data_IF_099887558963
#
_entry.id   IF_099887558963
#
_cell.length_a   1.000
_cell.length_b   1.000
_cell.length_c   1.000
_cell.angle_alpha   90.00
_cell.angle_beta   90.00
_cell.angle_gamma   90.00
#
_symmetry.space_group_name_H-M   'P 1'
#
loop_
_entity.id
_entity.type
_entity.pdbx_description
1 polymer ?
#
# COMPACT_ATOMS: atom_id res chain seq x y z
N UNK A 1 -24.50 29.27 -14.69
CA UNK A 1 -23.79 29.77 -13.94
C UNK A 1 -22.22 29.53 -13.18
N UNK A 2 -21.15 30.07 -12.85
CA UNK A 2 -20.17 30.00 -12.30
C UNK A 2 -21.05 29.79 -10.66
N UNK A 3 -20.70 28.40 -10.17
CA UNK A 3 -21.12 28.31 -8.56
C UNK A 3 -20.06 28.97 -7.36
N UNK A 4 -19.42 29.64 -7.62
CA UNK A 4 -18.29 30.65 -6.83
C UNK A 4 -18.85 32.12 -6.89
N UNK A 5 -20.14 32.58 -7.90
CA UNK A 5 -19.98 33.70 -7.43
C UNK A 5 -21.49 34.34 -6.95
N UNK A 6 -21.31 35.45 -6.38
CA UNK A 6 -22.79 36.12 -6.15
C UNK A 6 -23.65 36.75 -7.38
N UNK A 7 -24.95 35.94 -7.23
CA UNK A 7 -25.91 36.12 -8.12
C UNK A 7 -26.12 37.53 -7.88
N UNK A 8 -26.34 37.89 -6.53
CA UNK A 8 -26.50 39.40 -6.06
C UNK A 8 -25.84 40.82 -6.04
N UNK A 9 -24.57 40.13 -5.94
CA UNK A 9 -23.42 41.22 -6.51
C UNK A 9 -22.57 41.08 -7.31
N UNK A 10 -22.79 40.56 -8.52
CA UNK A 10 -22.22 40.32 -10.00
C UNK A 10 -21.34 41.60 -10.28
N UNK A 11 -21.16 42.71 -10.03
CA UNK A 11 -20.11 43.98 -10.67
C UNK A 11 -19.15 43.60 -10.04
N UNK A 12 -18.81 43.16 -8.55
CA UNK A 12 -17.67 42.67 -8.45
C UNK A 12 -17.28 41.47 -7.40
N UNK A 13 -15.91 41.01 -7.46
CA UNK A 13 -15.81 40.05 -6.66
C UNK A 13 -15.48 40.69 -5.45
N UNK A 14 -16.25 39.97 -4.29
CA UNK A 14 -16.16 40.04 -2.86
C UNK A 14 -15.59 38.95 -2.34
N UNK A 15 -15.76 39.56 -0.94
CA UNK A 15 -15.22 38.14 0.16
C UNK A 15 -16.12 36.94 0.17
N UNK A 16 -17.24 37.29 0.29
CA UNK A 16 -17.92 35.84 -0.05
C UNK A 16 -18.11 35.05 -1.36
N UNK A 17 -17.40 35.83 -2.75
CA UNK A 17 -16.81 34.96 -3.65
C UNK A 17 -15.47 34.16 -3.35
N UNK A 18 -14.92 34.78 -2.74
CA UNK A 18 -13.62 34.06 -2.77
C UNK A 18 -13.74 33.21 -1.46
N UNK A 19 -14.92 33.29 -0.41
CA UNK A 19 -15.02 32.44 0.22
C UNK A 19 -15.70 30.99 -0.20
N UNK A 20 -16.61 31.36 -1.61
CA UNK A 20 -17.11 29.98 -2.15
C UNK A 20 -16.28 29.84 -2.93
N UNK A 21 -15.25 30.79 -3.79
CA UNK A 21 -13.81 29.85 -4.49
C UNK A 21 -13.44 28.80 -3.58
N UNK A 22 -12.67 29.58 -2.47
CA UNK A 22 -11.65 28.29 -1.80
C UNK A 22 -12.54 26.99 -1.56
N UNK A 23 -14.35 27.13 -1.12
CA UNK A 23 -14.66 26.01 -0.55
C UNK A 23 -15.14 25.10 -1.70
N UNK A 24 -15.05 26.01 -3.18
CA UNK A 24 -15.50 25.21 -4.17
C UNK A 24 -14.00 24.23 -4.79
N UNK A 25 -12.87 25.14 -4.84
CA UNK A 25 -11.45 24.63 -4.94
C UNK A 25 -10.89 23.45 -3.60
N UNK A 26 -11.48 23.60 -2.65
CA UNK A 26 -11.24 22.37 -1.76
C UNK A 26 -12.09 21.44 -1.99
N UNK A 27 -13.10 21.43 -2.43
CA UNK A 27 -14.31 20.38 -2.34
C UNK A 27 -14.09 19.64 -4.05
N UNK A 28 -13.21 19.87 -4.98
CA UNK A 28 -13.00 19.67 -6.14
C UNK A 28 -11.56 18.81 -5.95
N UNK A 29 -10.79 19.04 -4.77
CA UNK A 29 -9.52 18.31 -4.76
C UNK A 29 -9.87 17.23 -3.67
N UNK A 30 -10.49 17.64 -2.98
CA UNK A 30 -11.13 16.05 -2.14
C UNK A 30 -11.75 15.13 -2.91
N UNK A 31 -12.67 15.50 -4.06
CA UNK A 31 -13.37 14.56 -5.05
C UNK A 31 -11.86 14.36 -5.80
N UNK A 32 -10.84 14.82 -6.10
CA UNK A 32 -9.52 14.27 -6.82
C UNK A 32 -9.18 13.23 -5.85
N UNK A 33 -8.51 13.31 -4.85
CA UNK A 33 -7.95 12.28 -4.00
C UNK A 33 -9.09 11.15 -3.69
N UNK A 34 -10.25 11.56 -3.50
CA UNK A 34 -11.03 10.46 -3.77
C UNK A 34 -10.79 9.75 -5.19
N UNK A 35 -10.90 10.20 -6.25
CA UNK A 35 -10.98 9.48 -7.33
C UNK A 35 -9.65 9.07 -7.14
N UNK A 36 -8.27 9.55 -7.02
CA UNK A 36 -6.87 8.69 -7.07
C UNK A 36 -6.95 7.52 -6.42
N UNK A 37 -7.90 8.08 -4.95
CA UNK A 37 -7.35 6.52 -4.39
C UNK A 37 -8.47 4.81 -4.79
N UNK A 38 -9.41 5.62 -5.49
CA UNK A 38 -10.53 4.80 -5.98
C UNK A 38 -9.21 3.82 -7.56
N UNK A 39 -8.84 4.76 -8.30
CA UNK A 39 -7.92 4.03 -9.21
C UNK A 39 -6.48 3.51 -8.68
N UNK A 40 -6.32 3.48 -7.44
CA UNK A 40 -5.11 2.85 -6.65
C UNK A 40 -5.64 1.94 -6.19
N UNK A 41 -6.91 1.69 -5.70
CA UNK A 41 -7.71 0.35 -5.50
C UNK A 41 -7.68 -0.37 -6.77
N UNK A 42 -8.21 -0.31 -7.41
CA UNK A 42 -8.36 -0.78 -8.61
C UNK A 42 -7.10 -0.68 -9.37
N UNK A 43 -5.98 -0.31 -9.57
CA UNK A 43 -4.83 -0.31 -10.19
C UNK A 43 -4.18 -1.71 -9.22
N UNK A 44 -4.09 -1.68 -7.95
CA UNK A 44 -4.11 -2.95 -6.96
C UNK A 44 -4.74 -4.48 -7.08
N UNK A 45 -5.84 -4.28 -7.00
CA UNK A 45 -6.95 -5.23 -7.45
C UNK A 45 -7.27 -5.71 -8.96
N UNK A 46 -6.07 -4.99 -9.69
CA UNK A 46 -5.95 -5.66 -11.03
C UNK A 46 -4.46 -6.14 -11.15
N UNK A 47 -3.73 -5.94 -10.39
CA UNK A 47 -2.22 -6.29 -10.07
C UNK A 47 -2.53 -7.98 -9.40
N UNK A 48 -2.78 -7.86 -8.26
CA UNK A 48 -3.38 -9.06 -7.86
C UNK A 48 -4.46 -10.33 -9.15
N UNK A 49 -5.11 -9.51 -9.11
CA UNK A 49 -6.10 -10.58 -10.72
C UNK A 49 -5.54 -10.95 -11.58
N UNK A 50 -3.95 -10.21 -11.92
CA UNK A 50 -3.10 -10.78 -13.30
C UNK A 50 -2.35 -12.14 -12.56
N UNK A 51 -1.72 -11.53 -11.08
CA UNK A 51 -1.15 -12.61 -10.46
C UNK A 51 -1.78 -13.76 -10.02
N UNK A 52 -3.11 -13.82 -9.59
CA UNK A 52 -3.88 -15.35 -9.42
C UNK A 52 -4.04 -15.75 -10.54
N UNK A 53 -4.28 -15.14 -11.54
CA UNK A 53 -4.90 -15.55 -12.67
C UNK A 53 -3.44 -16.98 -13.39
N UNK A 54 -2.18 -15.87 -13.07
CA UNK A 54 -1.33 -16.33 -13.73
C UNK A 54 -1.04 -17.91 -13.15
N UNK A 55 -1.13 -17.58 -11.70
CA UNK A 55 -0.51 -18.89 -10.43
C UNK A 55 -2.09 -19.81 -10.88
N UNK A 56 -2.93 -19.46 -11.10
CA UNK A 56 -3.90 -20.41 -11.71
C UNK A 56 -3.79 -21.37 -12.75
N UNK A 57 -3.14 -20.72 -14.16
CA UNK A 57 -2.50 -21.59 -14.92
C UNK A 57 -0.91 -22.64 -14.50
N UNK A 58 -0.31 -22.16 -13.47
CA UNK A 58 0.97 -23.06 -13.38
C UNK A 58 0.63 -24.49 -13.07
N UNK A 59 1.63 -25.02 -13.41
CA UNK A 59 1.35 -26.43 -12.87
C UNK A 59 1.77 -26.11 -11.41
N UNK A 60 1.46 -27.29 -10.09
CA UNK A 60 1.36 -27.27 -8.57
C UNK A 60 3.27 -27.36 -8.26
N UNK A 61 4.24 -27.48 -9.04
CA UNK A 61 5.37 -27.49 -8.79
C UNK A 61 5.85 -25.89 -9.37
N UNK A 62 5.59 -25.21 -10.21
CA UNK A 62 5.49 -24.26 -10.85
C UNK A 62 5.00 -23.12 -9.92
N UNK A 63 3.62 -22.94 -9.43
CA UNK A 63 3.01 -22.34 -8.56
C UNK A 63 3.81 -22.42 -7.29
N UNK A 64 3.70 -23.17 -6.71
CA UNK A 64 4.66 -23.10 -5.26
C UNK A 64 6.22 -22.28 -5.12
N UNK A 65 6.57 -22.78 -6.84
CA UNK A 65 7.75 -21.64 -6.54
C UNK A 65 7.48 -20.17 -6.81
N UNK A 66 6.73 -19.91 -7.51
CA UNK A 66 5.97 -18.76 -7.90
C UNK A 66 5.77 -18.17 -6.81
N UNK A 67 4.82 -18.85 -6.02
CA UNK A 67 4.28 -17.92 -4.73
C UNK A 67 5.13 -17.66 -3.53
N UNK A 68 6.09 -18.15 -4.19
CA UNK A 68 7.79 -18.43 -3.15
C UNK A 68 8.44 -16.99 -3.02
N UNK A 69 9.03 -16.90 -4.52
CA UNK A 69 9.53 -16.01 -5.45
C UNK A 69 8.57 -14.18 -5.42
N UNK A 70 7.04 -14.23 -4.99
CA UNK A 70 6.20 -13.69 -4.64
C UNK A 70 6.18 -13.28 -3.33
N UNK A 71 6.27 -13.61 -2.02
CA UNK A 71 6.33 -14.29 -0.95
C UNK A 71 8.04 -13.49 -0.58
N UNK A 72 8.76 -13.50 -1.24
CA UNK A 72 10.33 -13.55 -0.88
C UNK A 72 10.47 -11.58 -1.35
N UNK A 73 10.17 -11.47 -2.42
CA UNK A 73 9.95 -10.23 -2.87
C UNK A 73 9.06 -9.10 -1.94
N UNK A 74 7.85 -9.53 -1.48
CA UNK A 74 7.49 -8.72 -0.75
C UNK A 74 7.56 -8.73 0.55
N UNK A 75 8.55 -9.68 0.97
CA UNK A 75 9.18 -9.73 1.85
C UNK A 75 10.12 -8.65 2.07
N UNK A 76 11.14 -7.77 1.14
CA UNK A 76 12.07 -8.14 0.72
C UNK A 76 11.99 -6.38 0.74
N UNK A 77 10.45 -5.99 0.21
CA UNK A 77 10.01 -4.76 -0.12
C UNK A 77 9.60 -4.25 1.35
N UNK A 78 8.66 -5.52 2.14
CA UNK A 78 8.72 -4.73 3.60
C UNK A 78 10.05 -4.56 4.76
N UNK A 79 11.31 -4.76 4.21
CA UNK A 79 12.42 -4.81 4.79
C UNK A 79 13.27 -3.47 4.73
N UNK A 80 12.24 -2.70 5.72
CA UNK A 80 12.94 -1.52 5.28
C UNK A 80 13.26 -0.81 7.34
N UNK A 81 13.68 0.90 6.99
CA UNK A 81 13.86 1.41 8.40
C UNK A 81 12.34 1.66 8.76
N UNK A 82 12.06 1.80 10.17
CA UNK A 82 11.00 1.99 10.99
C UNK A 82 10.68 3.42 10.45
N UNK A 83 9.54 3.67 9.53
CA UNK A 83 9.24 5.20 9.46
C UNK A 83 8.46 5.77 10.22
N UNK A 84 8.74 7.01 10.02
CA UNK A 84 8.58 8.32 11.18
C UNK A 84 7.00 8.95 10.54
N UNK A 85 6.26 9.33 12.26
CA UNK A 85 5.07 9.91 11.53
C UNK A 85 5.17 10.98 11.08
N UNK A 86 4.28 11.01 9.48
CA UNK A 86 4.34 12.45 8.87
C UNK A 86 4.29 13.54 9.14
N UNK A 87 4.67 14.35 10.02
CA UNK A 87 4.27 15.87 10.34
C UNK A 87 4.78 15.84 11.64
N UNK A 88 5.44 14.88 11.80
CA UNK A 88 6.05 14.38 13.62
C UNK A 88 7.16 14.68 13.64
N UNK A 89 8.23 15.44 14.78
CA UNK A 89 8.82 15.91 15.62
C UNK A 89 9.96 15.08 14.84
N UNK A 90 10.22 13.60 15.04
CA UNK A 90 11.08 12.80 14.53
C UNK A 90 11.64 13.03 12.86
N UNK A 91 10.33 13.10 12.50
CA UNK A 91 10.69 13.41 10.72
C UNK A 91 11.16 14.86 10.51
N UNK A 92 11.01 15.56 11.50
CA UNK A 92 10.82 17.37 10.98
C UNK A 92 12.57 17.36 11.35
N UNK A 93 12.74 16.86 12.46
CA UNK A 93 14.32 17.12 13.07
C UNK A 93 15.28 16.16 11.73
N UNK A 94 15.11 15.10 11.42
CA UNK A 94 15.75 14.50 10.09
C UNK A 94 15.66 15.07 8.40
N UNK A 95 14.99 15.90 8.29
CA UNK A 95 14.91 16.78 7.45
C UNK A 95 15.79 17.75 7.42
N UNK A 96 15.29 18.57 8.89
CA UNK A 96 16.55 19.27 9.48
C UNK A 96 18.09 19.49 9.38
N UNK A 97 18.08 17.92 9.67
CA UNK A 97 19.16 17.48 9.65
C UNK A 97 20.14 17.17 8.50
N UNK A 98 19.75 16.57 8.07
CA UNK A 98 19.93 15.61 6.81
C UNK A 98 19.53 16.45 5.33
N UNK A 99 18.61 17.03 5.18
CA UNK A 99 18.18 17.79 3.64
C UNK A 99 18.16 19.18 3.88
N UNK A 100 18.42 20.09 5.25
CA UNK A 100 18.77 21.47 4.86
C UNK A 100 20.29 21.49 5.55
N UNK A 101 20.52 20.48 6.25
CA UNK A 101 22.06 20.54 6.52
C UNK A 101 22.58 21.29 7.77
N UNK A 102 20.94 21.43 8.40
CA UNK A 102 21.36 22.28 10.04
C UNK A 102 21.67 21.45 11.15
N UNK A 103 22.16 22.29 11.84
CA UNK A 103 22.34 21.14 13.35
C UNK A 103 21.02 20.84 14.34
N UNK A 104 21.40 19.57 14.35
CA UNK A 104 20.17 18.73 15.16
C UNK A 104 20.17 19.50 16.44
N UNK A 105 20.89 19.57 17.01
CA UNK A 105 20.85 20.51 18.92
C UNK A 105 20.03 21.75 18.42
N UNK A 106 19.94 22.09 17.22
CA UNK A 106 19.44 24.04 16.95
C UNK A 106 18.00 24.11 16.22
N UNK A 107 17.38 22.73 16.36
CA UNK A 107 15.97 22.39 15.83
C UNK A 107 14.68 23.26 16.30
N UNK A 108 14.28 24.40 15.69
CA UNK A 108 13.60 25.49 15.82
C UNK A 108 12.33 25.50 14.85
N UNK A 109 11.11 24.86 15.17
CA UNK A 109 9.85 24.67 14.34
C UNK A 109 9.45 26.35 13.57
N UNK A 110 10.06 27.48 14.34
CA UNK A 110 9.78 28.53 13.33
C UNK A 110 10.69 28.65 12.23
N UNK A 111 12.07 28.74 12.40
CA UNK A 111 12.58 28.57 10.96
C UNK A 111 12.81 27.69 10.24
N UNK A 112 12.22 26.42 10.87
CA UNK A 112 12.01 25.15 9.88
C UNK A 112 10.69 25.48 9.06
N UNK A 113 9.72 26.16 9.51
CA UNK A 113 8.88 26.27 8.43
C UNK A 113 9.27 27.83 7.50
N UNK A 114 9.75 28.51 7.92
CA UNK A 114 10.34 29.34 7.35
C UNK A 114 11.55 29.30 6.22
N UNK A 115 11.81 27.91 6.07
CA UNK A 115 12.71 27.42 5.47
C UNK A 115 12.04 26.49 4.26
N UNK A 116 10.81 26.59 4.75
CA UNK A 116 10.09 25.22 3.69
C UNK A 116 9.13 25.80 3.07
N UNK A 117 8.65 27.34 3.58
CA UNK A 117 7.58 28.57 2.99
C UNK A 117 8.60 28.61 1.44
N UNK A 118 8.78 28.03 0.17
CA UNK A 118 9.51 28.26 -0.42
C UNK A 118 9.51 29.50 -0.99
N UNK A 119 7.63 29.90 -0.91
CA UNK A 119 7.15 31.03 -2.01
C UNK A 119 6.79 32.26 -1.16
N UNK A 120 7.37 32.33 0.30
CA UNK A 120 7.77 33.34 1.50
C UNK A 120 5.76 33.99 1.72
N UNK A 121 4.73 33.13 1.61
CA UNK A 121 3.52 33.64 1.58
C UNK A 121 2.58 33.12 2.94
N UNK A 122 3.20 32.49 3.53
CA UNK A 122 3.66 32.15 5.02
C UNK A 122 2.40 31.47 5.41
N UNK A 123 2.24 30.28 4.40
CA UNK A 123 1.59 28.76 4.73
C UNK A 123 2.43 27.50 4.03
N UNK A 124 2.54 26.48 4.37
CA UNK A 124 2.76 25.55 3.89
C UNK A 124 2.01 24.73 2.47
N UNK A 125 1.86 25.01 1.49
CA UNK A 125 0.83 23.98 0.37
C UNK A 125 1.53 22.53 0.45
N UNK A 126 0.19 22.19 -0.43
CA UNK A 126 0.69 20.69 -0.71
C UNK A 126 2.02 20.20 -1.16
N UNK A 127 2.39 20.79 -2.11
CA UNK A 127 4.00 20.53 -2.67
C UNK A 127 5.34 20.90 -1.82
N UNK A 128 4.80 21.62 -0.58
CA UNK A 128 5.82 22.24 -0.02
C UNK A 128 5.61 20.90 0.92
N UNK A 129 4.66 20.27 1.47
CA UNK A 129 4.46 19.51 2.40
C UNK A 129 4.86 18.00 1.20
N UNK A 130 4.57 17.53 0.48
CA UNK A 130 5.22 16.53 0.34
C UNK A 130 6.64 16.56 0.38
N UNK A 131 7.86 17.58 -0.27
CA UNK A 131 9.01 17.64 -0.31
C UNK A 131 9.54 17.29 1.22
N UNK A 132 8.74 17.31 2.22
CA UNK A 132 8.74 16.46 3.61
C UNK A 132 9.67 15.18 3.25
N UNK A 133 8.14 14.67 2.78
CA UNK A 133 8.42 13.07 2.96
C UNK A 133 9.24 12.34 2.32
N UNK A 134 10.04 13.07 1.35
CA UNK A 134 11.74 12.15 0.17
C UNK A 134 12.26 11.49 1.21
N UNK A 135 12.75 11.53 2.43
CA UNK A 135 14.10 11.09 3.26
C UNK A 135 12.72 9.95 3.81
N UNK A 136 11.69 9.99 4.19
CA UNK A 136 11.02 8.83 4.50
C UNK A 136 10.78 7.71 3.30
N UNK A 137 10.08 8.37 2.39
CA UNK A 137 10.05 7.48 0.84
C UNK A 137 10.90 6.94 0.45
N UNK A 138 12.22 7.49 0.38
CA UNK A 138 13.57 6.55 0.00
C UNK A 138 14.08 5.54 0.52
N UNK A 139 13.23 5.19 2.49
CA UNK A 139 13.77 4.16 2.62
C UNK A 139 12.84 2.88 2.68
N UNK A 140 11.76 3.49 1.79
CA UNK A 140 10.64 2.26 1.17
C UNK A 140 11.27 1.74 -0.43
N UNK A 141 11.26 3.06 -1.08
CA UNK A 141 10.95 3.29 -2.33
C UNK A 141 12.07 3.63 -3.14
N UNK A 142 12.92 2.26 -3.23
CA UNK A 142 14.10 2.60 -4.67
C UNK A 142 13.70 2.81 -6.23
N UNK A 143 14.18 3.83 -6.78
CA UNK A 143 13.71 4.13 -8.28
C UNK A 143 14.46 2.91 -8.98
N UNK A 144 15.48 2.56 -8.41
CA UNK A 144 16.48 1.62 -9.14
C UNK A 144 16.16 0.20 -9.66
N UNK A 145 15.30 -0.15 -8.09
CA UNK A 145 14.85 -1.68 -8.40
C UNK A 145 13.86 -2.30 -8.86
N UNK A 146 13.63 -2.62 -9.82
CA UNK A 146 12.34 -3.22 -10.87
C UNK A 146 11.21 -3.94 -10.03
N UNK A 147 11.60 -4.10 -8.52
CA UNK A 147 10.45 -4.53 -7.75
C UNK A 147 9.62 -3.57 -7.54
N UNK A 148 9.82 -2.34 -6.96
CA UNK A 148 9.12 -0.93 -6.35
C UNK A 148 8.47 -0.67 -7.22
N UNK A 149 6.97 -0.43 -6.75
CA UNK A 149 6.18 0.39 -7.83
C UNK A 149 6.06 1.92 -7.68
N UNK A 150 6.58 2.70 -8.23
CA UNK A 150 6.45 3.86 -8.60
C UNK A 150 5.00 4.40 -8.53
N UNK A 151 3.96 3.61 -8.73
CA UNK A 151 2.23 4.61 -8.01
C UNK A 151 2.29 3.98 -6.86
N UNK A 152 2.98 3.00 -6.05
CA UNK A 152 3.15 2.70 -4.46
C UNK A 152 3.32 3.73 -4.02
N UNK A 153 4.95 4.18 -4.21
CA UNK A 153 5.68 5.41 -3.63
C UNK A 153 4.87 6.52 -4.01
N UNK A 154 4.00 7.15 -4.80
CA UNK A 154 3.32 7.85 -5.63
C UNK A 154 1.70 8.01 -4.51
N UNK A 155 1.36 7.05 -4.15
CA UNK A 155 -0.09 6.69 -3.05
C UNK A 155 0.75 6.98 -2.08
N UNK A 156 1.71 6.65 -1.58
CA UNK A 156 2.09 6.80 -0.38
C UNK A 156 2.57 8.01 0.22
N UNK A 157 3.44 8.79 -0.73
CA UNK A 157 3.54 10.20 -0.38
C UNK A 157 2.57 11.62 -0.38
N UNK A 158 1.25 10.60 -1.04
CA UNK A 158 -0.48 11.51 -1.03
C UNK A 158 -0.96 11.28 0.24
N UNK A 159 -0.85 9.65 0.91
CA UNK A 159 -1.66 9.23 2.57
C UNK A 159 -0.66 10.17 3.36
N UNK A 160 0.63 10.37 3.38
CA UNK A 160 1.39 11.09 4.08
C UNK A 160 0.95 12.54 4.13
N UNK A 161 0.67 13.60 2.83
CA UNK A 161 0.21 14.65 2.83
C UNK A 161 -1.29 14.94 3.35
N UNK A 162 -2.06 13.79 3.38
CA UNK A 162 -3.92 13.86 2.96
C UNK A 162 -3.62 13.57 4.84
N UNK A 163 -2.98 12.88 5.61
CA UNK A 163 -2.44 12.83 6.75
C UNK A 163 -2.17 14.27 7.80
N UNK A 164 -1.55 14.97 7.18
CA UNK A 164 -0.30 15.91 7.47
C UNK A 164 -1.61 17.01 7.73
N UNK A 165 -2.04 16.87 6.65
CA UNK A 165 -3.53 18.31 6.49
C UNK A 165 -4.34 17.71 7.43
N UNK A 166 -4.79 16.79 7.21
CA UNK A 166 -6.56 16.11 8.61
C UNK A 166 -5.17 16.26 9.64
N UNK A 167 -5.02 16.33 10.09
CA UNK A 167 -3.77 16.06 11.31
C UNK A 167 -3.46 18.02 11.82
N UNK A 168 -3.29 18.81 10.74
CA UNK A 168 -2.31 20.61 10.96
C UNK A 168 -3.67 21.20 10.81
N UNK A 169 -4.37 21.50 9.20
CA UNK A 169 -5.37 22.28 8.89
C UNK A 169 -6.57 22.15 9.91
N UNK A 170 -7.27 23.73 10.60
CA UNK A 170 -8.01 23.70 11.31
C UNK A 170 -9.47 24.49 11.04
N UNK A 171 -8.63 24.86 9.61
CA UNK A 171 -9.92 26.33 8.84
C UNK A 171 -10.31 25.10 7.77
N UNK A 172 -10.01 24.21 6.51
CA UNK A 172 -10.13 23.82 6.18
C UNK A 172 -10.14 24.61 4.41
N UNK A 173 -9.10 24.64 4.08
CA UNK A 173 -8.74 25.89 3.06
C UNK A 173 -7.72 24.58 2.28
N UNK A 174 -7.00 23.38 3.37
CA UNK A 174 -5.64 23.13 2.49
C UNK A 174 -4.26 23.65 2.67
N UNK A 175 -4.24 24.47 3.18
CA UNK A 175 -3.00 25.06 3.67
C UNK A 175 -2.39 24.73 4.92
N UNK A 176 -1.08 25.04 5.31
CA UNK A 176 -0.84 24.65 6.90
C UNK A 176 -0.54 26.30 7.10
N UNK A 177 -0.90 27.13 7.71
CA UNK A 177 -0.29 28.07 8.38
C UNK A 177 0.75 28.13 9.61
N UNK A 178 1.39 29.38 9.62
CA UNK A 178 2.64 29.21 10.99
C UNK A 178 1.56 28.96 12.48
N UNK A 179 0.49 29.18 12.19
CA UNK A 179 -0.02 29.35 13.69
C UNK A 179 -0.73 27.88 13.71
N UNK A 180 -1.02 27.06 12.60
CA UNK A 180 -1.17 25.90 13.03
C UNK A 180 -0.46 24.93 13.11
N UNK A 181 0.50 24.90 12.52
CA UNK A 181 2.19 24.25 12.69
C UNK A 181 2.84 24.22 14.18
N UNK A 182 2.66 25.75 14.71
CA UNK A 182 2.88 25.67 15.99
C UNK A 182 2.22 25.11 17.39
N UNK A 183 0.73 25.07 16.63
CA UNK A 183 0.21 24.52 18.02
C UNK A 183 -0.64 23.18 17.81
N UNK A 184 0.11 22.46 16.55
CA UNK A 184 0.62 20.92 16.37
C UNK A 184 1.16 19.84 17.68
N UNK A 185 0.80 19.22 18.40
CA UNK A 185 1.30 18.20 18.93
C UNK A 185 2.40 17.60 19.10
N UNK A 186 2.22 17.10 17.72
CA UNK A 186 3.53 16.27 17.00
C UNK A 186 4.74 17.00 16.90
N UNK A 187 4.31 18.15 16.85
CA UNK A 187 5.68 19.08 16.25
C UNK A 187 6.24 19.66 17.38
N UNK A 188 5.11 19.94 18.43
CA UNK A 188 5.38 20.62 19.61
C UNK A 188 5.60 18.77 20.74
N UNK A 189 6.37 17.83 19.86
CA UNK A 189 6.59 17.08 20.72
C UNK A 189 8.04 17.21 21.23
N UNK A 190 7.89 16.63 22.70
CA UNK A 190 9.64 16.48 23.46
C UNK A 190 10.77 15.92 22.55
N UNK A 191 11.62 16.66 22.51
CA UNK A 191 13.05 15.87 21.59
C UNK A 191 13.47 14.37 22.53
N UNK A 192 13.37 13.43 21.65
CA UNK A 192 13.65 12.45 21.99
C UNK A 192 12.29 11.42 21.85
N UNK A 193 11.24 12.22 22.63
CA UNK A 193 10.05 11.31 22.35
C UNK A 193 9.74 10.62 20.99
N UNK A 194 9.71 9.18 20.77
CA UNK A 194 9.38 8.48 19.85
C UNK A 194 8.21 8.47 19.65
N UNK A 195 7.92 8.68 17.95
CA UNK A 195 6.44 9.05 17.58
C UNK A 195 5.75 7.59 17.67
N UNK A 196 4.71 7.43 16.99
CA UNK A 196 3.72 6.08 16.15
C UNK A 196 4.46 5.30 15.33
N UNK A 197 5.32 5.74 14.76
CA UNK A 197 5.75 5.36 13.61
C UNK A 197 4.28 5.54 12.37
N UNK A 198 5.34 5.72 10.71
CA UNK A 198 3.92 5.09 10.02
C UNK A 198 4.14 3.78 9.34
N UNK A 199 2.70 3.31 9.17
CA UNK A 199 2.75 2.02 7.96
C UNK A 199 2.27 2.68 7.02
N UNK A 200 3.13 2.28 6.21
CA UNK A 200 3.43 1.96 4.57
C UNK A 200 2.37 1.17 3.81
N UNK A 201 1.78 1.15 2.54
CA UNK A 201 1.13 0.18 1.83
C UNK A 201 1.42 -1.40 1.89
N UNK A 202 2.56 -1.28 1.95
CA UNK A 202 3.06 -2.94 2.15
C UNK A 202 2.21 -3.94 3.15
N UNK A 203 2.69 -2.76 4.59
CA UNK A 203 1.60 -3.50 5.46
C UNK A 203 0.07 -3.18 5.79
N UNK A 204 -0.36 -2.65 4.75
CA UNK A 204 -1.87 -2.43 4.67
C UNK A 204 -2.74 -3.05 3.36
N UNK A 205 -3.94 -3.11 3.74
CA UNK A 205 -4.43 -4.26 2.85
C UNK A 205 -5.61 -2.79 2.63
N UNK A 206 -5.53 -2.50 1.39
CA UNK A 206 -6.28 -1.61 0.10
C UNK A 206 -8.00 -1.99 0.32
N UNK A 207 -8.10 -3.27 -0.35
CA UNK A 207 -9.21 -4.11 -0.61
C UNK A 207 -9.40 -5.29 0.56
N UNK A 208 -10.94 -5.64 0.39
CA UNK A 208 -11.44 -6.74 0.75
C UNK A 208 -11.58 -7.84 0.24
N UNK A 209 -11.49 -9.07 0.25
CA UNK A 209 -11.38 -10.08 -0.39
C UNK A 209 -12.93 -10.39 -1.18
N UNK A 210 -14.15 -9.85 -0.86
CA UNK A 210 -15.18 -9.66 -1.30
C UNK A 210 -15.36 -8.33 -2.82
N UNK A 211 -14.35 -7.18 -2.24
CA UNK A 211 -14.18 -6.36 -3.20
C UNK A 211 -12.80 -6.98 -4.69
N UNK A 212 -12.11 -8.04 -4.29
CA UNK A 212 -11.27 -8.76 -5.62
C UNK A 212 -11.69 -9.74 -5.95
N UNK A 213 -12.81 -10.69 -5.16
CA UNK A 213 -13.61 -11.19 -6.27
C UNK A 213 -14.97 -11.31 -6.32
N UNK A 214 -15.20 -10.17 -6.58
CA UNK A 214 -15.85 -9.67 -7.50
C UNK A 214 -14.83 -8.95 -8.97
N UNK A 215 -13.73 -7.97 -8.36
CA UNK A 215 -13.15 -7.37 -9.78
C UNK A 215 -12.85 -8.44 -10.26
N UNK A 216 -12.29 -9.64 -9.70
CA UNK A 216 -11.84 -10.65 -10.90
C UNK A 216 -12.59 -11.12 -11.66
N UNK A 217 -13.95 -11.38 -11.31
CA UNK A 217 -14.90 -11.85 -12.04
C UNK A 217 -14.94 -11.18 -13.28
N UNK A 218 -15.42 -9.32 -12.83
CA UNK A 218 -15.45 -8.97 -14.01
C UNK A 218 -14.36 -8.95 -14.78
N UNK A 219 -13.54 -8.71 -14.38
CA UNK A 219 -11.81 -8.53 -15.26
C UNK A 219 -11.74 -9.76 -16.15
N UNK A 220 -11.92 -11.56 -15.41
CA UNK A 220 -11.90 -11.90 -16.41
C UNK A 220 -12.99 -12.63 -18.01
N UNK A 221 -14.11 -11.74 -17.46
CA UNK A 221 -15.31 -11.65 -18.34
C UNK A 221 -14.79 -10.25 -19.31
N UNK A 222 -14.47 -9.54 -18.72
CA UNK A 222 -13.74 -8.17 -19.50
C UNK A 222 -12.46 -8.51 -20.59
N UNK A 223 -11.56 -9.78 -20.31
CA UNK A 223 -10.21 -9.98 -20.49
C UNK A 223 -10.47 -11.00 -21.23
N UNK A 224 -11.52 -11.54 -21.44
CA UNK A 224 -11.97 -13.10 -22.31
C UNK A 224 -11.41 -14.44 -21.71
N UNK A 225 -10.94 -14.29 -20.68
CA UNK A 225 -9.99 -15.70 -19.51
C UNK A 225 -11.37 -16.70 -19.41
N UNK A 226 -12.98 -16.28 -19.16
CA UNK A 226 -13.70 -17.32 -18.81
C UNK A 226 -14.30 -17.05 -17.58
N UNK A 227 -14.89 -17.89 -17.16
CA UNK A 227 -15.94 -18.03 -15.79
C UNK A 227 -14.83 -18.99 -14.87
N UNK A 228 -14.22 -19.75 -15.55
CA UNK A 228 -13.08 -20.36 -14.55
C UNK A 228 -11.69 -20.10 -14.68
N UNK A 229 -11.64 -18.43 -14.96
CA UNK A 229 -9.97 -18.09 -14.84
C UNK A 229 -9.38 -18.18 -13.83
N UNK A 230 -9.88 -18.39 -12.54
CA UNK A 230 -8.84 -18.34 -11.31
C UNK A 230 -9.27 -19.96 -10.92
N UNK A 231 -9.65 -20.82 -11.15
CA UNK A 231 -9.74 -22.27 -10.99
C UNK A 231 -7.94 -22.53 -11.55
N UNK A 232 -7.62 -23.21 -10.04
CA UNK A 232 -6.31 -24.03 -10.67
C UNK A 232 -6.56 -25.22 -11.51
N UNK A 233 -5.73 -25.27 -12.48
CA UNK A 233 -5.53 -26.48 -13.35
C UNK A 233 -4.79 -27.47 -12.90
N UNK A 234 -5.89 -28.57 -12.14
CA UNK A 234 -5.41 -29.72 -12.09
C UNK A 234 -4.96 -30.24 -13.49
N UNK A 235 -4.18 -31.37 -13.52
CA UNK A 235 -3.49 -31.58 -14.96
C UNK A 235 -4.58 -33.18 -15.09
N UNK A 236 -5.06 -33.00 -16.06
CA UNK A 236 -5.82 -33.92 -16.30
C UNK A 236 -5.05 -35.23 -17.09
N UNK A 237 -4.83 -36.18 -15.69
CA UNK A 237 -4.71 -37.45 -16.10
C UNK A 237 -4.91 -38.36 -17.07
N UNK A 238 -4.69 -37.81 -18.35
CA UNK A 238 -4.54 -38.79 -19.60
C UNK A 238 -4.56 -40.06 -19.32
N UNK A 239 -5.48 -40.93 -18.63
CA UNK A 239 -5.22 -42.38 -17.94
C UNK A 239 -5.37 -42.83 -19.83
N UNK A 240 -4.20 -43.69 -20.42
CA UNK A 240 -3.96 -44.20 -21.48
C UNK A 240 -5.31 -45.49 -21.61
N UNK A 241 -5.50 -44.83 -23.24
CA UNK A 241 -6.69 -45.44 -23.76
C UNK A 241 -7.34 -47.23 -23.31
N UNK A 242 -8.39 -47.51 -22.46
CA UNK A 242 -8.46 -49.05 -23.03
C UNK A 242 -9.87 -49.11 -23.79
N UNK A 243 -9.69 -50.46 -24.90
CA UNK A 243 -10.32 -50.48 -25.71
C UNK A 243 -11.79 -51.05 -25.55
N UNK A 244 -13.05 -50.49 -25.84
CA UNK A 244 -14.32 -50.65 -25.82
C UNK A 244 -14.88 -51.77 -26.47
N UNK A 245 -15.20 -52.97 -25.33
CA UNK A 245 -15.33 -54.33 -25.81
C UNK A 245 -16.36 -54.45 -24.35
N UNK A 246 -17.99 -55.01 -25.19
CA UNK A 246 -19.09 -55.74 -24.80
C UNK A 246 -18.67 -56.42 -23.79
N UNK A 247 -20.61 -55.69 -22.47
CA UNK A 247 -20.68 -56.46 -21.47
C UNK A 247 -21.81 -55.84 -20.98
N UNK A 248 -23.05 -56.49 -20.57
CA UNK A 248 -24.36 -55.63 -20.43
C UNK A 248 -25.26 -56.38 -19.24
N UNK A 249 -25.82 -56.15 -18.42
CA UNK A 249 -26.79 -55.95 -17.53
C UNK A 249 -26.25 -56.76 -15.98
N UNK A 250 -27.19 -56.92 -14.85
CA UNK A 250 -28.06 -55.30 -14.43
C UNK A 250 -27.66 -55.23 -13.00
N UNK A 251 -28.32 -53.87 -12.22
CA UNK A 251 -28.52 -52.77 -11.64
C UNK A 251 -28.85 -53.80 -10.71
N UNK A 252 -28.40 -53.32 -9.58
CA UNK A 252 -28.47 -53.90 -8.20
C UNK A 252 -28.59 -52.83 -7.10
N UNK A 253 -29.50 -52.53 -5.92
CA UNK A 253 -29.67 -51.38 -5.45
C UNK A 253 -28.84 -50.99 -4.05
N UNK A 254 -28.68 -49.78 -3.49
CA UNK A 254 -28.78 -49.19 -2.05
C UNK A 254 -28.64 -50.16 -1.52
N UNK A 255 -28.25 -50.14 -0.60
CA UNK A 255 -28.92 -49.46 1.07
C UNK A 255 -27.43 -48.09 1.84
N UNK A 256 -27.92 -47.20 2.56
CA UNK A 256 -26.82 -46.12 3.13
C UNK A 256 -26.78 -46.82 4.70
N UNK A 257 -25.57 -46.55 4.98
CA UNK A 257 -25.77 -45.37 6.76
C UNK A 257 -24.23 -45.65 7.00
N UNK A 258 -24.09 -44.71 7.62
CA UNK A 258 -22.15 -44.84 8.27
C UNK A 258 -22.72 -45.36 10.10
N UNK A 259 -21.74 -45.26 11.07
CA UNK A 259 -19.97 -44.10 11.08
C UNK A 259 -19.03 -45.33 11.78
N UNK A 260 -17.84 -44.17 12.45
CA UNK A 260 -16.70 -44.44 12.88
C UNK A 260 -15.97 -44.02 12.58
N UNK A 261 -15.21 -42.70 13.55
CA UNK A 261 -14.78 -42.48 14.41
C UNK A 261 -13.77 -44.14 14.74
N UNK A 262 -12.27 -43.53 14.56
CA UNK A 262 -11.26 -43.78 15.10
C UNK A 262 -10.16 -43.05 16.00
N UNK A 263 -9.88 -42.69 17.30
CA UNK A 263 -8.56 -42.60 17.92
C UNK A 263 -7.61 -43.44 18.02
N UNK A 264 -6.27 -43.23 18.07
CA UNK A 264 -5.53 -43.67 18.99
C UNK A 264 -4.37 -43.02 18.98
N UNK A 265 -3.45 -43.42 20.13
CA UNK A 265 -2.37 -42.35 20.22
C UNK A 265 -1.19 -43.04 20.66
N UNK A 266 0.01 -42.85 20.62
CA UNK A 266 1.37 -43.29 20.95
C UNK A 266 2.13 -41.67 21.14
N UNK A 267 3.00 -41.68 22.03
CA UNK A 267 3.88 -41.01 22.95
C UNK A 267 5.40 -41.29 22.74
N UNK A 268 5.99 -40.08 23.19
CA UNK A 268 7.44 -40.06 23.28
C UNK A 268 8.79 -41.09 23.37
N UNK A 269 9.67 -40.57 23.01
CA UNK A 269 10.64 -39.30 23.66
C UNK A 269 12.18 -39.34 22.55
N UNK A 270 13.42 -38.71 22.50
CA UNK A 270 13.52 -37.29 23.24
C UNK A 270 15.07 -37.42 22.34
N UNK A 271 15.49 -35.90 23.17
CA UNK A 271 16.98 -35.34 23.03
C UNK A 271 17.60 -34.44 21.79
N UNK A 272 18.07 -33.32 21.95
CA UNK A 272 19.57 -32.85 21.89
C UNK A 272 20.50 -34.06 21.90
N UNK A 273 21.64 -33.23 20.60
CA UNK A 273 21.89 -32.04 20.82
C UNK A 273 22.87 -31.54 19.59
N UNK A 274 24.08 -30.65 19.81
CA UNK A 274 23.65 -28.86 18.77
C UNK A 274 24.19 -28.99 17.31
N UNK A 275 24.36 -27.88 17.11
CA UNK A 275 24.26 -27.02 16.04
C UNK A 275 26.11 -26.74 15.25
N UNK A 276 25.89 -26.61 14.02
CA UNK A 276 27.51 -26.11 13.22
C UNK A 276 27.49 -24.67 11.99
N UNK A 277 27.50 -24.16 11.78
CA UNK A 277 27.37 -22.81 10.73
C UNK A 277 27.48 -23.04 9.51
N UNK A 278 26.81 -22.43 8.54
CA UNK A 278 27.53 -22.71 7.79
C UNK A 278 28.56 -21.87 6.72
N UNK A 279 29.14 -22.18 5.67
CA UNK A 279 30.72 -21.94 5.97
C UNK A 279 30.45 -20.99 4.47
N UNK A 280 31.54 -20.09 4.50
CA UNK A 280 31.14 -19.26 3.33
C UNK A 280 31.69 -19.47 2.27
N UNK A 281 31.23 -19.23 0.81
CA UNK A 281 31.74 -19.60 -0.73
C UNK A 281 31.93 -18.16 -1.33
N UNK A 282 33.23 -17.82 -1.38
CA UNK A 282 33.31 -16.59 -2.77
C UNK A 282 33.29 -16.92 -3.98
N UNK A 283 32.61 -16.48 -4.68
CA UNK A 283 32.14 -16.05 -6.24
C UNK A 283 33.78 -15.45 -6.64
N UNK A 284 34.97 -16.28 -7.69
CA UNK A 284 35.85 -16.07 -8.30
C UNK A 284 35.21 -16.25 -9.46
N UNK A 285 35.61 -15.09 -10.50
CA UNK A 285 35.64 -14.73 -11.96
C UNK A 285 34.61 -15.94 -12.86
N UNK A 286 34.21 -15.36 -14.06
CA UNK A 286 34.02 -13.88 -14.53
C UNK A 286 34.63 -14.39 -16.21
N UNK A 287 33.79 -13.77 -16.84
CA UNK A 287 34.28 -13.44 -18.27
C UNK A 287 32.78 -12.23 -18.62
#
# INVERSE_FOLDING_TARGET
MPEHLDVNELKKFGKEDLRKLIKKTVADMEKIDEERKKEFKEYEMKKKAEEDHKLAQMTPEERNKAAKEIEETKKHHNEHEELKHPGGREQLEEVWEERDHMDKNSFDPKTFFALHDLNSDGFLNEEEIEALFQLELEKVYNESDPADDPREKIEEMNRMREHVVAQMDKNGDRLISLDEFLHDTQVQAPEGQKDEGWKDLGDQKIYTDEELARFEKEYAQKQGWGDHAYDQVVPEVHSPQADPQYGQLPPQQVPVHPPGQNQQQFNQEAQNIPAQPPQKIDPVYGI
#
